data_IF_507157004033
#
_entry.id   IF_507157004033
#
_cell.length_a   1.000
_cell.length_b   1.000
_cell.length_c   1.000
_cell.angle_alpha   90.00
_cell.angle_beta   90.00
_cell.angle_gamma   90.00
#
_symmetry.space_group_name_H-M   'P 1'
#
loop_
_entity.id
_entity.type
_entity.pdbx_description
1 polymer ?
#
# COMPACT_ATOMS: atom_id res chain seq x y z
N UNK A 1 10.52 24.65 6.33
CA UNK A 1 11.52 23.93 5.78
C UNK A 1 10.71 23.26 4.40
N UNK A 2 11.62 23.50 3.15
CA UNK A 2 11.26 22.77 1.76
C UNK A 2 11.92 21.41 2.13
N UNK A 3 11.26 20.35 2.76
CA UNK A 3 11.78 18.83 2.42
C UNK A 3 11.46 18.56 1.31
N UNK A 4 12.00 18.81 -0.21
CA UNK A 4 11.79 18.00 -1.25
C UNK A 4 12.94 17.00 -0.93
N UNK A 5 12.59 15.74 -0.15
CA UNK A 5 12.91 14.58 -0.43
C UNK A 5 11.80 14.11 -1.50
N UNK A 6 12.59 13.63 -3.07
CA UNK A 6 11.72 13.51 -3.89
C UNK A 6 11.22 12.29 -3.60
N UNK A 7 9.52 12.91 -3.87
CA UNK A 7 8.41 11.43 -3.87
C UNK A 7 8.90 10.67 -4.43
N UNK A 8 8.46 9.59 -3.72
CA UNK A 8 8.39 7.91 -4.48
C UNK A 8 8.09 8.67 -5.75
N UNK A 9 8.33 6.94 -6.56
CA UNK A 9 7.78 7.41 -7.74
C UNK A 9 6.29 6.91 -8.00
N UNK A 10 6.22 6.12 -6.85
CA UNK A 10 3.86 5.53 -6.71
C UNK A 10 3.59 6.44 -5.86
N UNK A 11 4.43 7.55 -5.19
CA UNK A 11 3.19 8.79 -4.87
C UNK A 11 1.98 8.78 -4.64
N UNK A 12 0.96 8.72 -4.39
CA UNK A 12 -0.62 8.87 -4.54
C UNK A 12 -0.66 10.31 -4.24
N UNK A 13 -0.57 10.64 -2.59
CA UNK A 13 -0.86 11.91 -2.21
C UNK A 13 -0.32 11.30 -0.87
N UNK A 14 -0.36 12.77 0.41
CA UNK A 14 0.40 12.69 1.54
C UNK A 14 -0.06 11.70 2.07
N UNK A 15 0.52 10.86 3.09
CA UNK A 15 0.64 9.21 3.64
C UNK A 15 0.19 8.04 2.82
N UNK A 16 0.13 8.33 1.11
CA UNK A 16 -0.38 7.47 0.51
C UNK A 16 1.02 7.26 -0.80
N UNK A 17 1.93 6.73 0.14
CA UNK A 17 3.25 6.04 -0.70
C UNK A 17 3.35 4.60 -0.36
N UNK A 18 4.40 4.06 -1.46
CA UNK A 18 4.78 2.58 -1.69
C UNK A 18 6.10 3.05 -0.81
N UNK A 19 7.07 1.79 -0.04
CA UNK A 19 8.50 1.50 -0.60
C UNK A 19 8.87 1.53 -2.37
N UNK A 20 9.98 2.31 -2.43
CA UNK A 20 10.42 2.75 -3.55
C UNK A 20 12.19 2.18 -3.67
N UNK A 21 12.64 1.88 -4.91
CA UNK A 21 14.42 1.20 -4.49
C UNK A 21 15.12 2.22 -4.29
N UNK A 22 15.27 3.33 -4.25
CA UNK A 22 15.65 4.40 -3.56
C UNK A 22 15.43 4.41 -1.86
N UNK A 23 14.65 3.81 -1.50
CA UNK A 23 14.79 3.52 -0.13
C UNK A 23 15.52 2.03 0.43
N UNK A 24 15.55 1.72 -0.27
CA UNK A 24 16.21 -0.21 -0.23
C UNK A 24 17.87 0.82 0.36
N UNK A 25 18.05 1.71 -0.99
CA UNK A 25 19.25 2.45 0.15
C UNK A 25 19.76 2.29 1.05
N UNK A 26 19.11 3.09 2.05
CA UNK A 26 18.83 3.78 2.86
C UNK A 26 18.89 2.43 4.46
N UNK A 27 18.82 1.47 3.78
CA UNK A 27 18.14 -0.21 5.05
C UNK A 27 19.76 -0.51 5.36
N UNK A 28 21.12 -0.54 4.52
CA UNK A 28 22.01 -0.79 5.37
C UNK A 28 23.12 -0.52 3.91
N UNK A 29 24.56 -0.70 4.11
CA UNK A 29 26.11 -0.51 3.48
C UNK A 29 25.64 -1.96 2.70
N UNK A 30 24.99 -2.99 2.68
CA UNK A 30 24.81 -3.85 2.19
C UNK A 30 23.42 -4.46 1.69
N UNK A 31 22.60 -4.21 1.23
CA UNK A 31 20.80 -4.73 1.02
C UNK A 31 20.93 -6.29 0.56
N UNK A 32 20.23 -7.34 1.34
CA UNK A 32 20.22 -8.22 0.16
C UNK A 32 18.82 -8.96 0.11
N UNK A 33 18.42 -9.50 -1.15
CA UNK A 33 17.10 -9.46 -2.07
C UNK A 33 16.71 -10.56 -1.02
N UNK A 34 15.50 -10.61 -0.11
CA UNK A 34 14.66 -12.09 0.14
C UNK A 34 14.01 -12.70 -0.87
N UNK A 35 14.44 -13.88 -1.30
CA UNK A 35 13.52 -14.77 -2.06
C UNK A 35 12.58 -15.18 -1.48
N UNK A 36 11.27 -15.65 -2.58
CA UNK A 36 10.37 -16.52 -1.75
C UNK A 36 8.31 -15.76 -2.13
N UNK A 37 8.69 -14.64 -3.30
CA UNK A 37 7.30 -14.66 -3.47
C UNK A 37 6.61 -14.93 -4.74
N UNK A 38 5.71 -15.72 -4.58
CA UNK A 38 5.23 -16.41 -5.87
C UNK A 38 3.16 -15.88 -5.97
N UNK A 39 3.10 -15.60 -6.99
CA UNK A 39 1.75 -15.23 -7.20
C UNK A 39 1.74 -15.76 -8.74
N UNK A 40 0.27 -16.29 -9.16
CA UNK A 40 -0.66 -16.23 -10.25
C UNK A 40 -1.48 -15.43 -10.69
N UNK A 41 -0.99 -14.60 -11.59
CA UNK A 41 -1.55 -13.58 -12.02
C UNK A 41 -3.12 -13.42 -12.84
N UNK A 42 -3.39 -15.09 -13.27
CA UNK A 42 -4.97 -15.55 -13.66
C UNK A 42 -5.59 -15.47 -12.69
N UNK A 43 -5.29 -16.16 -11.16
CA UNK A 43 -6.21 -16.30 -9.90
C UNK A 43 -6.00 -15.36 -8.77
N UNK A 44 -5.31 -14.39 -9.16
CA UNK A 44 -4.75 -13.24 -8.10
C UNK A 44 -4.49 -13.76 -6.47
N UNK A 45 -4.00 -15.16 -6.67
CA UNK A 45 -3.50 -15.70 -5.75
C UNK A 45 -2.02 -16.24 -5.37
N UNK A 46 -1.13 -15.76 -3.88
CA UNK A 46 -0.03 -15.40 -3.83
C UNK A 46 0.75 -16.42 -2.44
N UNK A 47 1.76 -16.51 -2.19
CA UNK A 47 2.16 -17.30 -1.28
C UNK A 47 3.89 -17.11 -1.15
N UNK A 48 4.32 -16.91 0.25
CA UNK A 48 5.99 -16.96 0.48
C UNK A 48 6.17 -17.84 1.08
N UNK A 49 7.17 -17.96 0.04
CA UNK A 49 7.87 -19.42 0.77
C UNK A 49 9.49 -18.83 1.02
N UNK A 50 9.71 -19.29 2.28
CA UNK A 50 10.98 -18.80 3.27
C UNK A 50 11.97 -19.26 2.68
N UNK A 51 13.34 -18.88 1.86
CA UNK A 51 14.28 -20.08 2.13
C UNK A 51 15.15 -20.66 3.36
N UNK A 52 15.78 -21.73 2.76
CA UNK A 52 16.15 -22.63 3.99
C UNK A 52 17.50 -21.25 4.59
N UNK A 53 17.96 -20.94 4.37
CA UNK A 53 19.12 -19.21 4.51
C UNK A 53 18.50 -18.33 5.69
N UNK A 54 17.15 -18.05 5.34
CA UNK A 54 16.26 -17.48 5.91
C UNK A 54 15.57 -17.88 7.43
N UNK A 55 15.60 -19.56 7.08
CA UNK A 55 15.02 -20.19 8.01
C UNK A 55 15.86 -20.60 8.53
N UNK A 56 17.54 -20.74 9.13
CA UNK A 56 18.44 -21.23 9.59
C UNK A 56 18.69 -19.91 10.27
N UNK A 57 17.97 -18.33 10.12
CA UNK A 57 18.27 -17.25 11.39
C UNK A 57 17.41 -17.39 12.26
N UNK A 58 18.12 -16.71 13.35
CA UNK A 58 17.15 -16.77 14.64
C UNK A 58 15.99 -16.37 14.47
N UNK A 59 15.07 -17.31 15.18
CA UNK A 59 13.34 -16.87 15.13
C UNK A 59 12.81 -15.32 15.74
N UNK A 60 13.43 -14.23 16.75
CA UNK A 60 13.54 -13.17 16.72
C UNK A 60 13.83 -12.55 15.43
N UNK A 61 15.17 -12.43 14.83
CA UNK A 61 15.45 -11.89 13.51
C UNK A 61 14.47 -12.10 12.91
N UNK A 62 13.75 -13.20 12.40
CA UNK A 62 12.86 -13.70 11.18
C UNK A 62 11.45 -12.58 11.75
N UNK A 63 11.20 -12.67 12.79
CA UNK A 63 10.02 -11.87 13.07
C UNK A 63 10.01 -10.80 12.83
N UNK A 64 10.91 -9.86 13.23
CA UNK A 64 11.60 -8.55 12.91
C UNK A 64 11.46 -7.68 11.49
N UNK A 65 12.39 -8.48 10.68
CA UNK A 65 12.25 -9.14 9.13
C UNK A 65 10.76 -8.89 8.56
N UNK A 66 10.04 -10.23 8.99
CA UNK A 66 8.76 -10.01 8.26
C UNK A 66 7.34 -9.54 9.07
N UNK A 67 7.82 -8.58 9.90
CA UNK A 67 6.47 -7.59 10.53
C UNK A 67 7.26 -6.31 10.17
N UNK A 68 8.65 -6.09 9.61
CA UNK A 68 8.92 -4.44 8.60
C UNK A 68 8.31 -4.92 7.23
N UNK A 69 8.73 -6.21 6.60
CA UNK A 69 7.97 -6.81 5.08
C UNK A 69 6.82 -6.49 5.32
N UNK A 70 6.07 -7.04 6.37
CA UNK A 70 4.22 -7.21 6.28
C UNK A 70 3.78 -5.66 6.39
N UNK A 71 4.53 -4.73 7.17
CA UNK A 71 4.26 -3.04 7.31
C UNK A 71 4.09 -2.81 5.76
N UNK A 72 5.12 -2.90 4.93
CA UNK A 72 5.27 -2.53 3.79
C UNK A 72 4.36 -3.28 2.71
N UNK A 73 4.24 -4.61 2.73
CA UNK A 73 2.84 -4.66 1.97
C UNK A 73 1.78 -4.74 2.16
N UNK A 74 1.11 -4.13 3.55
CA UNK A 74 0.04 -3.16 4.05
C UNK A 74 -0.08 -1.76 3.49
N UNK A 75 1.01 -1.14 3.20
CA UNK A 75 1.40 0.57 2.77
C UNK A 75 0.32 0.19 1.49
N UNK A 76 1.40 -0.81 0.58
CA UNK A 76 0.88 -1.03 -0.80
C UNK A 76 -0.12 -1.46 -1.03
N UNK A 77 -0.94 -2.60 0.11
CA UNK A 77 -2.25 -2.78 -0.37
C UNK A 77 -3.39 -1.49 -0.47
N UNK A 78 -2.91 -0.80 1.05
CA UNK A 78 -3.44 0.32 1.19
C UNK A 78 -3.60 1.67 0.01
N UNK A 79 -2.59 1.54 -1.09
CA UNK A 79 -2.06 2.44 -1.98
C UNK A 79 -3.35 1.73 -3.01
N UNK A 80 -2.97 0.70 -3.27
CA UNK A 80 -3.54 -0.02 -4.36
C UNK A 80 -5.26 0.24 -4.66
N UNK A 81 -5.72 -0.10 -3.18
CA UNK A 81 -7.06 0.23 -2.24
C UNK A 81 -7.43 1.48 -2.79
N UNK A 82 -6.44 2.58 -2.76
CA UNK A 82 -6.69 4.07 -3.16
C UNK A 82 -7.14 4.23 -4.43
N UNK A 83 -5.87 3.65 -5.02
CA UNK A 83 -5.78 3.92 -6.71
C UNK A 83 -7.32 3.27 -7.34
N UNK A 84 -7.72 2.21 -6.56
CA UNK A 84 -9.45 1.27 -6.90
C UNK A 84 -10.14 2.16 -6.15
N UNK A 85 -10.21 3.04 -5.39
CA UNK A 85 -11.26 3.70 -5.50
C UNK A 85 -11.20 4.96 -6.36
N UNK A 86 -10.01 5.75 -6.37
CA UNK A 86 -10.11 6.32 -7.65
C UNK A 86 -10.31 6.05 -9.48
N UNK A 87 -10.05 4.61 -9.43
CA UNK A 87 -10.56 3.96 -11.36
C UNK A 87 -11.82 4.05 -10.70
N UNK A 88 -12.82 3.31 -9.86
CA UNK A 88 -13.92 3.35 -9.63
C UNK A 88 -14.83 4.62 -9.45
N UNK A 89 -14.09 5.75 -9.99
CA UNK A 89 -14.39 7.16 -10.64
C UNK A 89 -15.80 7.55 -10.11
N UNK A 90 -15.49 8.94 -9.41
CA UNK A 90 -16.50 9.88 -8.86
C UNK A 90 -16.89 10.85 -10.25
N UNK A 91 -17.78 9.72 -10.76
CA UNK A 91 -18.10 10.53 -12.48
C UNK A 91 -19.21 11.32 -11.87
N UNK A 92 -19.38 11.68 -10.52
CA UNK A 92 -20.55 12.93 -10.38
C UNK A 92 -19.97 13.97 -8.69
N UNK A 93 -19.50 14.73 -9.19
CA UNK A 93 -18.63 15.95 -8.38
C UNK A 93 -19.86 16.08 -7.49
N UNK A 94 -20.68 16.21 -7.94
CA UNK A 94 -21.81 16.63 -6.84
C UNK A 94 -22.69 15.63 -5.63
N UNK A 95 -22.03 14.12 -5.82
CA UNK A 95 -22.54 13.15 -4.44
C UNK A 95 -20.68 13.89 -3.55
N UNK A 96 -21.71 13.79 -2.09
CA UNK A 96 -20.72 13.79 -0.96
C UNK A 96 -19.37 12.48 -0.90
N UNK A 97 -18.36 13.20 -0.57
CA UNK A 97 -17.37 11.69 -0.57
C UNK A 97 -17.90 10.47 0.53
N UNK A 98 -18.23 10.91 1.39
CA UNK A 98 -18.88 10.17 1.89
C UNK A 98 -19.63 8.90 1.20
N UNK A 99 -20.61 9.14 0.53
CA UNK A 99 -21.63 8.42 0.04
C UNK A 99 -20.71 7.57 -1.22
N UNK A 100 -19.71 8.22 -1.53
CA UNK A 100 -18.69 7.52 -2.76
C UNK A 100 -18.33 6.34 -1.98
N UNK A 101 -17.76 6.55 -1.04
CA UNK A 101 -16.81 5.95 0.03
C UNK A 101 -17.96 4.83 0.58
N UNK A 102 -19.18 5.13 0.98
CA UNK A 102 -19.98 3.92 1.56
C UNK A 102 -20.40 2.74 -0.21
N UNK A 103 -20.85 3.53 -1.30
CA UNK A 103 -20.55 3.03 -2.49
C UNK A 103 -19.49 1.57 -2.96
N UNK A 104 -18.45 2.36 -2.13
CA UNK A 104 -16.93 1.17 -2.12
C UNK A 104 -16.83 0.62 -1.50
N UNK A 105 -16.95 0.73 -0.53
CA UNK A 105 -16.86 -0.23 0.35
C UNK A 105 -17.96 -1.70 0.11
N UNK A 106 -19.36 -0.58 -0.49
CA UNK A 106 -20.28 -1.65 -0.92
C UNK A 106 -19.58 -2.91 -1.99
N UNK A 107 -18.88 -2.08 -2.90
CA UNK A 107 -18.38 -2.68 -4.13
C UNK A 107 -17.21 -3.68 -3.24
N UNK A 108 -16.47 -3.55 -2.95
CA UNK A 108 -15.52 -4.36 -1.90
C UNK A 108 -15.51 -5.44 -1.18
N UNK A 109 -16.76 -4.88 -0.66
CA UNK A 109 -17.40 -6.33 0.08
C UNK A 109 -18.30 -7.56 -0.42
N UNK A 110 -18.65 -6.91 -1.97
CA UNK A 110 -19.28 -7.87 -3.07
C UNK A 110 -17.88 -8.54 -3.48
N UNK A 111 -16.99 -7.77 -3.84
CA UNK A 111 -15.25 -8.64 -4.37
C UNK A 111 -14.85 -9.42 -3.10
N UNK A 112 -15.17 -9.76 -2.04
CA UNK A 112 -14.73 -10.11 -0.37
C UNK A 112 -13.09 -9.50 -0.34
N UNK A 113 -13.28 -8.16 -0.45
CA UNK A 113 -12.01 -6.91 -0.47
C UNK A 113 -12.11 -6.44 1.05
N UNK A 114 -11.63 -6.65 1.82
CA UNK A 114 -11.49 -6.08 2.83
C UNK A 114 -11.05 -4.47 2.65
N UNK A 115 -11.91 -4.00 3.58
CA UNK A 115 -11.16 -2.41 3.38
C UNK A 115 -11.06 -2.25 5.03
N UNK A 116 -9.64 -1.62 5.09
CA UNK A 116 -9.21 -0.81 6.77
C UNK A 116 -10.25 0.25 6.85
N UNK A 117 -9.99 0.36 8.26
CA UNK A 117 -11.31 1.26 8.83
C UNK A 117 -10.37 2.90 8.41
N UNK A 118 -8.94 2.95 8.68
CA UNK A 118 -8.34 3.99 8.39
C UNK A 118 -8.36 4.62 6.54
N UNK A 119 -8.71 3.65 6.04
CA UNK A 119 -8.41 4.39 4.54
C UNK A 119 -9.84 5.61 4.25
N UNK A 120 -11.05 5.55 5.49
CA UNK A 120 -12.17 6.72 4.96
C UNK A 120 -10.97 8.37 5.41
N UNK A 121 -10.43 8.18 6.55
CA UNK A 121 -9.31 9.77 6.95
C UNK A 121 -8.43 9.57 5.72
N UNK A 122 -7.89 8.13 5.04
CA UNK A 122 -6.40 8.75 3.82
C UNK A 122 -7.65 9.21 2.23
N UNK A 123 -8.57 8.64 2.10
CA UNK A 123 -9.36 9.02 1.27
C UNK A 123 -9.80 10.39 1.37
N UNK A 124 -10.33 10.62 2.45
CA UNK A 124 -10.28 12.63 2.69
C UNK A 124 -9.28 13.21 2.50
N UNK A 125 -7.93 13.20 3.30
CA UNK A 125 -6.91 13.57 2.69
C UNK A 125 -6.37 13.71 1.12
N UNK A 126 -6.51 12.72 0.43
CA UNK A 126 -6.41 12.36 -1.05
C UNK A 126 -7.44 13.38 -1.39
N UNK A 127 -8.87 13.45 -1.39
CA UNK A 127 -9.53 14.35 -1.72
C UNK A 127 -9.28 15.37 -1.85
N UNK A 128 -8.85 15.94 -0.60
CA UNK A 128 -8.31 17.63 -0.05
C UNK A 128 -7.05 17.75 -1.13
N UNK A 129 -6.23 17.44 -0.79
CA UNK A 129 -5.21 17.32 -1.75
C UNK A 129 -5.39 17.80 -3.19
N UNK A 130 -6.23 17.05 -3.83
CA UNK A 130 -6.26 16.98 -5.72
C UNK A 130 -7.41 17.97 -5.35
N UNK A 131 -8.57 18.37 -4.60
CA UNK A 131 -9.20 19.47 -5.07
C UNK A 131 -8.45 21.12 -4.60
N UNK A 132 -7.52 21.06 -3.64
CA UNK A 132 -7.07 22.00 -3.94
C UNK A 132 -5.52 22.71 -4.01
N UNK A 133 -4.82 21.52 -4.85
CA UNK A 133 -3.63 22.05 -5.37
C UNK A 133 -2.54 22.81 -4.47
N UNK A 134 -2.59 22.53 -3.65
CA UNK A 134 -1.00 22.89 -2.82
C UNK A 134 -0.18 22.27 -3.68
#
# INVERSE_FOLDING_TARGET
>A
MNETSPRSRYWLSPGIDVPAEEEVSVLSASPCALRGFYYDRNAGEAVFVPPADFMAESPLWRIDVLDDITADVQRTRTHALVAYFRECGMKRPSVPLSRHFEAFRAVCERAGIDVPDELEALLVLDHQFRCRRL
#
